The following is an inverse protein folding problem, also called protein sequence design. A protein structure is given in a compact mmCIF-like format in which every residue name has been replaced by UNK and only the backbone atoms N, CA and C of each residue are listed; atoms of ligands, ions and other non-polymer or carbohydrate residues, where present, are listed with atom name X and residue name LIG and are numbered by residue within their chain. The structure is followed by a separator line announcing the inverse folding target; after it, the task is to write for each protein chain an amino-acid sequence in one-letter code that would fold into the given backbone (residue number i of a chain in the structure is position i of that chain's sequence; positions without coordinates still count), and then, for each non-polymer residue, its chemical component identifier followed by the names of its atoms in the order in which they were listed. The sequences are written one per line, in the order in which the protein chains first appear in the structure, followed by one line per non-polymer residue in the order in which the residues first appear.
data_IF_386577974602
#
_entry.id   IF_386577974602
#
_cell.length_a   1.000
_cell.length_b   1.000
_cell.length_c   1.000
_cell.angle_alpha   90.00
_cell.angle_beta   90.00
_cell.angle_gamma   90.00
#
_symmetry.space_group_name_H-M   'P 1'
#
loop_
_entity.id
_entity.type
_entity.pdbx_description
1 polymer ?
#
# COMPACT_ATOMS: atom_id res chain seq x y z
N UNK A 1 -14.02 -4.11 -12.83
CA UNK A 1 -12.56 -3.18 -12.60
C UNK A 1 -11.63 -2.48 -13.19
N UNK A 2 -10.49 -4.13 -13.41
CA UNK A 2 -9.25 -3.85 -14.00
C UNK A 2 -9.33 -3.50 -15.52
N UNK A 3 -10.64 -4.27 -16.30
CA UNK A 3 -10.93 -4.08 -17.76
C UNK A 3 -11.24 -2.27 -17.63
N UNK A 4 -11.66 -2.28 -16.88
CA UNK A 4 -12.62 -0.36 -16.71
C UNK A 4 -11.08 0.60 -16.43
N UNK A 5 -10.21 0.26 -15.50
CA UNK A 5 -8.82 0.73 -15.04
C UNK A 5 -7.98 1.03 -16.91
N UNK A 6 -8.10 0.20 -17.46
CA UNK A 6 -7.41 -0.09 -18.72
C UNK A 6 -8.11 0.67 -19.77
N UNK A 7 -9.42 0.69 -19.72
CA UNK A 7 -10.30 1.30 -20.65
C UNK A 7 -9.95 3.07 -19.96
N UNK A 8 -10.06 3.42 -19.24
CA UNK A 8 -9.72 4.95 -18.85
C UNK A 8 -8.24 5.46 -19.33
N UNK A 9 -7.44 4.22 -19.39
CA UNK A 9 -5.74 4.58 -19.43
C UNK A 9 -5.33 4.50 -20.85
N UNK A 10 -6.79 3.86 -21.58
CA UNK A 10 -6.45 3.49 -23.60
C UNK A 10 -6.89 4.74 -24.05
N UNK A 11 -8.41 5.38 -23.56
CA UNK A 11 -9.21 6.13 -24.44
C UNK A 11 -9.31 7.95 -23.39
N UNK A 12 -9.23 7.66 -22.10
CA UNK A 12 -9.08 8.61 -21.81
C UNK A 12 -8.08 9.71 -21.46
N UNK A 13 -6.98 8.80 -20.30
CA UNK A 13 -5.60 9.05 -20.43
C UNK A 13 -4.73 8.39 -21.34
N UNK A 14 -4.85 9.36 -22.55
CA UNK A 14 -4.22 8.41 -24.12
C UNK A 14 -2.88 8.44 -23.87
N UNK A 15 -1.85 9.32 -23.26
CA UNK A 15 -0.25 9.19 -23.13
C UNK A 15 0.05 7.77 -22.62
N UNK A 16 0.10 7.03 -23.28
CA UNK A 16 0.60 5.59 -22.69
C UNK A 16 1.96 5.65 -21.79
N UNK A 17 3.19 6.30 -22.34
CA UNK A 17 4.34 6.28 -22.05
C UNK A 17 4.19 6.70 -20.35
N UNK A 18 3.25 7.84 -19.89
CA UNK A 18 3.01 8.20 -18.69
C UNK A 18 2.02 7.57 -18.03
N UNK A 19 1.29 6.02 -18.57
CA UNK A 19 0.46 5.77 -18.18
C UNK A 19 1.53 4.43 -17.11
N UNK A 20 1.25 4.41 -15.93
CA UNK A 20 1.90 3.53 -14.99
C UNK A 20 1.34 2.18 -14.76
N UNK A 21 -0.01 1.74 -15.82
CA UNK A 21 -0.46 0.34 -15.71
C UNK A 21 0.34 0.36 -17.05
N UNK A 22 1.02 0.57 -18.02
CA UNK A 22 1.22 -0.05 -19.18
C UNK A 22 3.05 0.08 -19.34
N UNK A 23 4.22 0.81 -18.60
CA UNK A 23 5.11 1.81 -18.30
C UNK A 23 5.90 -0.01 -17.85
N UNK A 24 5.77 -0.92 -16.97
CA UNK A 24 5.97 -1.53 -16.51
C UNK A 24 5.75 -3.28 -17.47
N UNK A 25 4.59 -2.79 -18.31
CA UNK A 25 4.67 -3.95 -19.33
C UNK A 25 5.19 -3.64 -20.45
N UNK A 26 5.31 -2.52 -20.96
CA UNK A 26 5.61 -2.09 -21.97
C UNK A 26 6.94 -2.67 -22.19
N UNK A 27 7.69 -2.22 -20.85
CA UNK A 27 9.47 -2.49 -20.86
C UNK A 27 9.71 -4.01 -20.66
N UNK A 28 8.67 -4.89 -20.58
CA UNK A 28 8.48 -6.28 -19.79
C UNK A 28 8.42 -6.90 -21.39
N UNK A 29 7.81 -6.47 -22.33
CA UNK A 29 7.91 -6.75 -23.84
C UNK A 29 8.98 -6.59 -24.34
N UNK A 30 9.89 -5.53 -24.04
CA UNK A 30 10.83 -5.40 -24.87
C UNK A 30 12.12 -6.14 -24.61
N UNK A 31 12.01 -6.30 -23.07
CA UNK A 31 12.93 -7.43 -22.81
C UNK A 31 12.88 -8.81 -22.94
N UNK A 32 11.27 -9.22 -23.45
CA UNK A 32 10.63 -10.26 -23.78
C UNK A 32 11.21 -10.52 -25.59
N UNK A 33 11.05 -9.97 -26.43
CA UNK A 33 11.34 -9.39 -27.20
C UNK A 33 12.97 -9.64 -28.13
N UNK A 34 13.77 -8.84 -27.14
CA UNK A 34 14.89 -8.59 -27.71
C UNK A 34 15.92 -9.88 -26.59
N UNK A 35 15.11 -10.73 -26.05
CA UNK A 35 15.80 -12.14 -24.89
C UNK A 35 15.25 -13.43 -25.74
N UNK A 36 14.22 -12.86 -26.92
CA UNK A 36 13.49 -14.32 -27.13
C UNK A 36 14.26 -15.64 -28.10
N UNK A 37 15.66 -15.39 -28.39
CA UNK A 37 16.13 -16.33 -29.29
C UNK A 37 17.79 -16.84 -27.92
N UNK A 38 17.82 -16.06 -26.90
CA UNK A 38 18.56 -16.26 -25.82
C UNK A 38 18.01 -16.30 -24.32
N UNK A 39 17.84 -17.59 -24.14
CA UNK A 39 16.76 -18.18 -22.74
C UNK A 39 17.64 -17.53 -21.54
N UNK A 40 18.90 -18.19 -22.30
CA UNK A 40 20.01 -17.27 -20.40
C UNK A 40 20.00 -15.96 -19.84
N UNK A 41 20.21 -14.97 -21.15
CA UNK A 41 19.50 -13.89 -21.02
C UNK A 41 18.20 -13.52 -20.47
N UNK A 42 17.36 -13.92 -20.88
CA UNK A 42 15.77 -13.89 -20.35
C UNK A 42 15.93 -14.47 -19.06
N UNK A 43 16.35 -15.73 -18.73
CA UNK A 43 16.61 -15.78 -17.36
C UNK A 43 17.14 -14.89 -16.21
N UNK A 44 18.65 -14.49 -16.39
CA UNK A 44 19.09 -13.26 -15.79
C UNK A 44 17.58 -12.12 -15.42
N UNK A 45 17.07 -12.22 -16.62
CA UNK A 45 16.30 -10.75 -16.47
C UNK A 45 14.96 -11.57 -15.04
N UNK A 46 14.37 -12.74 -15.38
CA UNK A 46 13.27 -13.24 -14.71
C UNK A 46 14.13 -13.59 -13.04
N UNK A 47 15.12 -13.80 -13.12
CA UNK A 47 16.08 -14.16 -11.66
C UNK A 47 16.38 -13.21 -10.54
N UNK A 48 16.46 -12.16 -11.68
CA UNK A 48 17.77 -10.89 -11.13
C UNK A 48 19.18 -11.88 -10.74
N UNK A 49 19.46 -12.57 -11.27
CA UNK A 49 20.81 -12.95 -10.93
C UNK A 49 21.66 -13.05 -12.68
N UNK A 50 22.31 -12.02 -12.81
CA UNK A 50 23.62 -10.80 -13.11
C UNK A 50 24.37 -11.97 -13.45
N UNK A 51 24.88 -12.18 -14.47
CA UNK A 51 26.37 -12.90 -15.02
C UNK A 51 27.12 -11.92 -15.64
N UNK A 52 27.88 -10.95 -15.67
CA UNK A 52 28.79 -10.04 -16.32
C UNK A 52 28.44 -10.50 -17.99
N UNK A 53 27.55 -9.81 -18.56
CA UNK A 53 27.42 -10.10 -20.28
C UNK A 53 26.81 -8.81 -20.42
N UNK A 54 27.85 -8.45 -21.52
CA UNK A 54 27.48 -7.16 -22.29
C UNK A 54 25.81 -7.00 -22.96
N UNK A 55 25.42 -8.08 -23.16
CA UNK A 55 24.29 -8.14 -23.82
C UNK A 55 23.04 -7.54 -22.84
N UNK A 56 23.04 -7.53 -21.47
CA UNK A 56 22.67 -7.48 -20.82
C UNK A 56 22.16 -6.32 -20.87
N UNK A 57 23.39 -5.35 -20.37
CA UNK A 57 23.38 -3.79 -20.42
C UNK A 57 22.61 -3.27 -22.11
N UNK A 58 22.84 -3.94 -23.25
CA UNK A 58 22.16 -3.73 -24.28
C UNK A 58 20.96 -3.55 -24.62
N UNK A 59 20.35 -4.56 -23.72
CA UNK A 59 18.72 -4.79 -23.33
C UNK A 59 18.37 -3.40 -22.76
N UNK A 60 18.82 -3.50 -21.48
CA UNK A 60 18.73 -2.63 -20.24
C UNK A 60 18.31 -1.11 -20.66
N UNK A 61 19.39 -0.65 -21.81
CA UNK A 61 19.52 0.58 -22.70
C UNK A 61 18.16 0.89 -23.49
N UNK A 62 17.69 -0.17 -23.81
CA UNK A 62 16.23 0.20 -24.67
C UNK A 62 14.92 0.38 -23.72
N UNK A 63 15.40 -0.26 -22.30
CA UNK A 63 14.04 -0.26 -21.65
C UNK A 63 14.05 1.57 -21.15
N UNK A 64 13.09 1.94 -20.37
CA UNK A 64 12.59 3.19 -19.94
C UNK A 64 12.31 3.34 -18.67
N UNK A 65 11.81 2.35 -17.66
CA UNK A 65 11.64 2.36 -16.50
C UNK A 65 12.20 1.28 -15.70
N UNK A 66 13.37 0.30 -16.19
CA UNK A 66 14.08 -0.40 -15.73
C UNK A 66 14.75 0.46 -14.36
N UNK A 67 15.60 1.41 -14.54
CA UNK A 67 16.41 2.28 -13.75
C UNK A 67 15.76 3.68 -13.61
N UNK A 68 15.46 3.84 -12.53
CA UNK A 68 14.81 5.74 -12.27
C UNK A 68 15.75 6.26 -12.39
N UNK A 69 16.01 7.68 -12.84
CA UNK A 69 17.21 8.80 -13.27
C UNK A 69 17.04 9.68 -11.63
N UNK A 70 16.90 9.22 -10.75
CA UNK A 70 16.88 9.85 -8.91
C UNK A 70 18.03 8.39 -8.55
N UNK A 71 18.59 9.17 -7.86
CA UNK A 71 19.59 8.40 -6.99
C UNK A 71 18.78 7.61 -5.69
N UNK A 72 17.65 6.56 -5.40
CA UNK A 72 17.13 6.18 -4.95
C UNK A 72 17.98 4.50 -4.33
N UNK A 73 18.58 4.37 -3.48
CA UNK A 73 19.39 3.08 -2.94
C UNK A 73 17.83 1.83 -3.22
N UNK A 74 16.79 1.96 -3.38
CA UNK A 74 16.23 0.61 -3.47
C UNK A 74 15.08 1.14 -5.24
N UNK A 75 14.87 0.48 -6.16
CA UNK A 75 14.40 0.57 -6.97
C UNK A 75 13.17 -0.49 -7.09
N UNK A 76 11.74 -0.73 -7.23
CA UNK A 76 10.87 -1.36 -7.05
C UNK A 76 10.52 -1.56 -8.27
N UNK A 77 10.51 -0.70 -9.56
CA UNK A 77 10.07 -0.90 -10.35
C UNK A 77 10.67 -2.40 -11.33
N UNK A 78 11.95 -2.80 -11.16
CA UNK A 78 12.12 -4.44 -11.62
C UNK A 78 11.33 -5.45 -11.45
N UNK A 79 10.65 -5.39 -10.29
CA UNK A 79 9.76 -6.07 -9.73
C UNK A 79 8.44 -6.73 -10.38
N UNK A 80 7.91 -4.91 -10.78
CA UNK A 80 6.54 -5.50 -11.73
C UNK A 80 7.12 -5.63 -13.23
N UNK A 81 8.08 -5.26 -13.50
CA UNK A 81 8.73 -5.89 -15.17
C UNK A 81 8.99 -7.17 -14.89
N UNK A 82 9.36 -7.68 -14.05
CA UNK A 82 9.94 -9.27 -13.91
C UNK A 82 8.35 -9.80 -13.83
N UNK A 83 7.55 -9.51 -13.09
CA UNK A 83 6.10 -10.38 -12.98
C UNK A 83 5.30 -10.69 -14.32
N UNK A 84 5.20 -9.27 -14.99
CA UNK A 84 4.80 -9.23 -16.30
C UNK A 84 5.66 -9.90 -17.35
N UNK A 85 6.87 -10.13 -17.37
CA UNK A 85 8.00 -10.71 -17.95
C UNK A 85 7.60 -12.46 -18.00
N UNK A 86 7.40 -12.66 -16.95
CA UNK A 86 6.88 -14.03 -16.43
C UNK A 86 5.57 -14.83 -17.40
N UNK A 87 5.08 -13.46 -16.88
CA UNK A 87 3.54 -13.56 -17.76
C UNK A 87 3.69 -13.71 -19.19
N UNK A 88 4.14 -13.12 -19.73
CA UNK A 88 4.45 -13.33 -20.94
C UNK A 88 4.66 -14.22 -21.69
N UNK A 89 5.47 -15.34 -20.60
CA UNK A 89 6.05 -16.74 -21.18
C UNK A 89 4.93 -17.45 -21.43
N UNK A 90 3.54 -16.97 -21.40
CA UNK A 90 2.60 -17.81 -21.88
C UNK A 90 1.12 -16.83 -22.51
N UNK A 91 1.17 -15.75 -21.90
CA UNK A 91 0.12 -14.65 -22.31
C UNK A 91 0.29 -14.42 -24.02
N UNK A 92 0.95 -14.44 -24.60
CA UNK A 92 1.41 -14.31 -25.49
C UNK A 92 1.26 -12.72 -26.07
N UNK A 93 1.63 -11.93 -25.37
CA UNK A 93 1.55 -10.09 -25.43
C UNK A 93 0.13 -9.98 -24.95
N UNK A 94 -0.69 -10.65 -24.62
CA UNK A 94 -2.26 -9.74 -24.54
C UNK A 94 -2.63 -9.66 -23.05
N UNK A 95 -2.58 -8.02 -23.15
CA UNK A 95 -2.17 -7.67 -21.86
C UNK A 95 -3.61 -8.08 -21.07
N UNK A 96 -5.12 -8.14 -21.20
CA UNK A 96 -5.78 -8.97 -20.12
C UNK A 96 -5.55 -10.07 -19.36
N UNK A 97 -4.65 -11.03 -20.16
CA UNK A 97 -3.86 -11.86 -18.99
C UNK A 97 -3.24 -11.35 -17.86
N UNK A 98 -2.35 -10.34 -18.06
CA UNK A 98 -2.08 -9.87 -16.80
C UNK A 98 -2.85 -9.31 -15.87
N UNK A 99 -3.76 -8.61 -16.48
CA UNK A 99 -4.87 -7.68 -15.68
C UNK A 99 -5.44 -9.10 -14.71
N UNK A 100 -5.71 -10.14 -15.53
CA UNK A 100 -6.49 -11.22 -14.66
C UNK A 100 -5.45 -11.87 -13.29
N UNK A 101 -4.25 -12.02 -14.07
CA UNK A 101 -3.32 -12.75 -12.67
C UNK A 101 -3.00 -11.68 -11.97
N UNK A 102 -2.77 -10.51 -12.14
CA UNK A 102 -2.76 -9.10 -11.19
C UNK A 102 -3.88 -9.05 -10.13
N UNK A 103 -4.61 -9.05 -10.73
CA UNK A 103 -6.44 -9.24 -9.90
C UNK A 103 -6.94 -10.19 -9.17
N UNK A 104 -6.30 -11.50 -9.65
CA UNK A 104 -6.39 -12.70 -9.33
C UNK A 104 -5.46 -12.60 -7.72
N UNK A 105 -4.42 -12.53 -7.98
CA UNK A 105 -3.46 -12.46 -6.80
C UNK A 105 -3.78 -11.36 -6.06
N UNK A 106 -3.99 -10.18 -6.03
CA UNK A 106 -4.49 -9.30 -5.31
C UNK A 106 -6.27 -9.44 -4.57
N UNK A 107 -6.53 -10.43 -5.44
CA UNK A 107 -7.59 -10.77 -4.66
C UNK A 107 -7.44 -12.36 -3.28
N UNK A 108 -6.61 -12.91 -3.67
CA UNK A 108 -5.85 -13.68 -2.83
C UNK A 108 -5.17 -13.26 -1.41
N UNK A 109 -4.70 -11.81 -1.54
CA UNK A 109 -4.28 -11.30 -0.46
C UNK A 109 -5.35 -10.69 0.60
N UNK A 110 -6.16 -9.87 -0.62
CA UNK A 110 -7.73 -9.70 0.32
C UNK A 110 -8.20 -10.95 1.23
N UNK A 111 -8.36 -12.00 0.47
CA UNK A 111 -8.88 -13.21 1.20
C UNK A 111 -7.78 -13.51 2.28
N UNK A 112 -6.86 -13.45 2.13
CA UNK A 112 -5.72 -13.63 3.27
C UNK A 112 -5.87 -12.72 4.54
N UNK A 113 -5.66 -10.68 3.95
CA UNK A 113 -6.05 -10.30 4.98
C UNK A 113 -7.18 -10.65 5.87
N UNK A 114 -8.54 -10.44 5.30
CA UNK A 114 -10.01 -10.97 5.46
C UNK A 114 -9.38 -11.94 6.86
N UNK A 115 -8.81 -12.84 6.47
CA UNK A 115 -8.43 -13.91 7.92
C UNK A 115 -8.17 -13.64 8.95
N UNK A 116 -6.70 -12.76 8.44
CA UNK A 116 -5.98 -12.20 9.62
C UNK A 116 -6.99 -11.20 10.13
N UNK A 117 -7.51 -10.47 9.91
CA UNK A 117 -8.59 -9.58 10.50
C UNK A 117 -9.56 -10.02 11.28
N UNK A 118 -10.27 -11.43 11.20
CA UNK A 118 -11.46 -11.68 11.15
C UNK A 118 -11.09 -12.77 13.02
N UNK A 119 -9.56 -13.02 12.93
CA UNK A 119 -9.10 -13.46 13.99
C UNK A 119 -9.24 -12.74 15.42
N UNK A 120 -9.19 -11.77 15.36
CA UNK A 120 -9.04 -10.38 16.37
C UNK A 120 -10.09 -9.50 16.49
N UNK A 121 -11.02 -9.74 14.92
CA UNK A 121 -12.10 -9.00 14.84
C UNK A 121 -13.35 -9.12 15.54
N UNK A 122 -14.39 -8.23 16.27
CA UNK A 122 -15.74 -8.46 16.40
C UNK A 122 -16.58 -7.99 15.37
N UNK A 123 -16.26 -7.45 14.26
CA UNK A 123 -17.11 -7.27 13.20
C UNK A 123 -17.21 -8.46 12.21
N UNK A 124 -18.84 -7.99 11.79
CA UNK A 124 -19.37 -9.24 10.78
C UNK A 124 -18.58 -9.73 10.25
N UNK A 125 -18.72 -11.03 9.38
CA UNK A 125 -17.79 -11.35 8.08
C UNK A 125 -18.09 -10.39 7.14
N UNK A 126 -19.55 -10.16 6.94
CA UNK A 126 -20.24 -9.55 5.90
C UNK A 126 -19.48 -8.18 5.90
N UNK A 127 -19.37 -7.59 6.63
CA UNK A 127 -18.84 -6.10 6.66
C UNK A 127 -17.36 -5.95 6.78
N UNK A 128 -16.62 -7.25 6.90
CA UNK A 128 -14.65 -7.36 6.65
C UNK A 128 -14.88 -7.71 5.43
N UNK A 129 -15.92 -8.46 4.63
CA UNK A 129 -16.49 -8.40 3.09
C UNK A 129 -16.47 -6.96 2.56
N UNK A 130 -17.21 -6.36 2.42
CA UNK A 130 -17.68 -5.37 2.38
C UNK A 130 -15.86 -3.92 2.10
N UNK A 131 -15.48 -3.81 3.59
CA UNK A 131 -14.28 -3.51 3.60
C UNK A 131 -13.13 -3.89 2.81
N UNK A 132 -12.59 -5.17 2.70
CA UNK A 132 -11.91 -5.42 1.69
C UNK A 132 -12.33 -5.53 -0.17
N UNK A 133 -13.45 -5.52 -0.24
CA UNK A 133 -14.01 -6.26 -1.61
C UNK A 133 -15.25 -5.19 -2.26
N UNK A 134 -15.52 -4.31 -1.80
CA UNK A 134 -16.74 -3.22 -1.89
C UNK A 134 -16.18 -2.29 -2.01
N UNK A 135 -14.97 -1.53 -1.51
CA UNK A 135 -14.35 -0.15 -1.31
C UNK A 135 -13.98 0.06 -2.69
N UNK A 136 -14.49 1.37 -3.46
CA UNK A 136 -14.15 1.24 -4.86
C UNK A 136 -12.78 1.74 -4.87
N UNK A 137 -11.80 2.05 -4.18
CA UNK A 137 -10.58 2.54 -4.32
C UNK A 137 -9.73 1.69 -4.52
N UNK A 138 -9.95 0.50 -3.32
CA UNK A 138 -9.40 -0.51 -3.25
C UNK A 138 -9.47 -1.41 -4.37
N UNK A 139 -10.84 -1.56 -5.01
CA UNK A 139 -10.83 -3.05 -5.97
C UNK A 139 -10.17 -1.79 -7.17
N UNK A 140 -10.55 -0.68 -7.35
CA UNK A 140 -10.27 0.17 -8.45
C UNK A 140 -8.61 -0.14 -8.93
N UNK A 141 -7.61 0.10 -8.03
CA UNK A 141 -6.65 0.45 -8.04
C UNK A 141 -5.65 -0.95 -8.12
N UNK A 142 -6.20 -1.97 -6.96
CA UNK A 142 -5.68 -3.12 -7.44
C UNK A 142 -5.86 -4.01 -7.87
N UNK A 143 -6.62 -3.83 -8.78
CA UNK A 143 -7.01 -4.27 -10.15
C UNK A 143 -6.47 -4.35 -11.58
N UNK A 144 -5.66 -3.68 -11.35
CA UNK A 144 -4.74 -3.39 -12.08
C UNK A 144 -3.37 -4.01 -12.53
N UNK A 145 -2.56 -3.64 -13.46
CA UNK A 145 -1.57 -4.44 -13.85
C UNK A 145 -0.18 -3.22 -13.00
N UNK A 146 -0.42 -3.51 -11.89
CA UNK A 146 -0.14 -1.89 -10.97
C UNK A 146 1.13 -2.52 -9.58
N UNK A 147 1.74 -1.56 -9.07
CA UNK A 147 2.23 -2.22 -7.91
C UNK A 147 1.00 -2.40 -6.62
N UNK A 148 0.33 -2.35 -6.71
CA UNK A 148 -0.70 -2.41 -5.55
C UNK A 148 -1.71 -3.34 -5.33
N UNK A 149 -1.36 -3.60 -6.73
CA UNK A 149 -2.05 -5.72 -6.82
C UNK A 149 -1.33 -6.61 -6.16
N UNK A 150 -0.08 -6.30 -6.45
CA UNK A 150 0.93 -7.15 -5.41
C UNK A 150 1.31 -6.99 -4.70
N UNK A 151 1.26 -5.79 -4.32
CA UNK A 151 1.47 -4.97 -2.91
C UNK A 151 0.55 -5.70 -2.05
N UNK A 152 -1.02 -5.97 -2.64
CA UNK A 152 -1.91 -6.49 -1.34
C UNK A 152 -1.72 -7.20 -1.30
N UNK A 153 -1.25 -8.57 -2.53
CA UNK A 153 -0.98 -9.87 -2.69
C UNK A 153 0.09 -10.42 -1.37
N UNK A 154 0.97 -9.31 -1.54
CA UNK A 154 1.89 -9.96 0.06
C UNK A 154 1.54 -9.48 0.90
N UNK A 155 0.72 -8.33 1.35
CA UNK A 155 0.53 -7.75 2.66
C UNK A 155 -0.38 -8.96 3.46
N UNK A 156 -1.37 -9.22 2.93
CA UNK A 156 -2.04 -9.90 2.93
C UNK A 156 -1.89 -11.39 3.45
N UNK A 157 -0.61 -12.50 2.95
CA UNK A 157 -0.28 -13.44 2.96
C UNK A 157 1.00 -13.04 3.98
N UNK A 158 1.31 -11.70 4.51
CA UNK A 158 2.40 -11.77 5.45
C UNK A 158 1.77 -11.28 6.82
N UNK A 159 1.09 -11.02 6.79
CA UNK A 159 0.02 -10.77 7.98
C UNK A 159 -0.96 -12.04 8.45
N UNK A 160 -1.19 -13.04 7.44
CA UNK A 160 -1.09 -13.92 8.15
C UNK A 160 -0.35 -15.23 8.54
N UNK A 161 0.91 -15.22 7.22
CA UNK A 161 1.78 -16.26 8.12
C UNK A 161 2.19 -15.56 9.55
N UNK A 162 2.49 -14.02 9.71
CA UNK A 162 2.26 -13.88 11.21
C UNK A 162 1.74 -14.11 11.98
N UNK A 163 0.45 -14.14 12.04
CA UNK A 163 -0.82 -14.71 12.94
C UNK A 163 -0.62 -16.14 13.24
N UNK A 164 -0.45 -17.22 11.71
CA UNK A 164 0.08 -18.29 11.85
C UNK A 164 1.00 -18.70 12.98
N UNK A 165 2.27 -18.01 12.72
CA UNK A 165 3.36 -17.75 13.70
C UNK A 165 3.34 -17.67 14.57
N UNK A 166 2.36 -16.79 15.77
CA UNK A 166 2.11 -16.51 16.44
C UNK A 166 1.25 -17.73 17.52
N UNK A 167 0.59 -18.14 16.69
CA UNK A 167 -0.69 -19.07 16.94
C UNK A 167 0.23 -20.39 17.39
N UNK A 168 1.20 -20.81 16.26
CA UNK A 168 2.15 -22.17 16.41
C UNK A 168 2.92 -21.72 15.65
N UNK A 169 4.03 -21.79 16.25
CA UNK A 169 5.16 -21.95 15.68
C UNK A 169 5.60 -23.34 14.61
N UNK A 170 5.84 -23.01 13.31
CA UNK A 170 6.26 -24.05 12.00
C UNK A 170 6.82 -23.79 11.20
N UNK A 171 8.03 -24.51 10.59
CA UNK A 171 8.89 -24.07 9.77
C UNK A 171 8.68 -23.97 8.11
N UNK A 172 7.31 -24.50 7.72
CA UNK A 172 6.59 -23.82 6.83
C UNK A 172 5.85 -22.18 6.79
N UNK A 173 5.59 -22.20 8.20
CA UNK A 173 5.15 -20.85 8.31
C UNK A 173 5.88 -19.71 7.97
N UNK A 174 7.16 -19.86 8.97
CA UNK A 174 8.23 -18.91 9.27
C UNK A 174 8.67 -19.00 7.76
N UNK A 175 8.52 -19.99 7.15
CA UNK A 175 9.58 -19.77 5.41
C UNK A 175 8.56 -18.84 4.75
N UNK A 176 7.24 -19.16 4.63
CA UNK A 176 6.32 -18.29 4.20
C UNK A 176 6.36 -16.61 4.31
N UNK A 177 6.29 -16.80 5.67
CA UNK A 177 6.57 -15.41 6.28
C UNK A 177 7.44 -14.67 6.15
N UNK A 178 8.59 -14.52 5.86
CA UNK A 178 9.90 -14.81 5.23
C UNK A 178 10.44 -14.32 3.58
N UNK A 179 9.56 -15.49 3.14
CA UNK A 179 9.16 -14.91 1.75
C UNK A 179 8.60 -13.73 1.57
N UNK A 180 6.92 -13.74 1.84
CA UNK A 180 5.96 -12.73 1.88
C UNK A 180 6.48 -11.25 2.46
N UNK A 181 7.72 -11.13 3.31
CA UNK A 181 8.51 -10.18 4.14
C UNK A 181 9.43 -9.65 3.05
N UNK A 182 10.35 -10.57 2.15
CA UNK A 182 10.81 -10.24 1.44
C UNK A 182 10.52 -9.73 0.02
N UNK A 183 8.76 -10.21 -0.53
CA UNK A 183 8.41 -9.67 -1.36
C UNK A 183 8.04 -8.21 -1.42
N UNK A 184 7.78 -8.31 0.17
CA UNK A 184 7.06 -6.71 0.37
C UNK A 184 8.40 -6.10 0.24
N UNK A 185 9.64 -6.40 0.89
CA UNK A 185 10.38 -5.35 1.27
C UNK A 185 10.98 -4.55 -0.25
N UNK A 186 11.35 -5.50 -1.52
CA UNK A 186 11.37 -5.04 -2.79
C UNK A 186 10.13 -4.20 -3.25
N UNK A 187 9.43 -4.27 -2.36
CA UNK A 187 8.24 -3.71 -3.51
C UNK A 187 7.87 -2.14 -2.85
N UNK A 188 7.59 -2.46 -1.54
CA UNK A 188 7.35 -0.84 -0.44
C UNK A 188 7.99 -1.18 0.23
N UNK A 189 8.99 -1.38 0.79
CA UNK A 189 9.97 -1.37 2.26
C UNK A 189 9.45 -0.50 3.22
N UNK A 190 9.01 0.92 2.70
CA UNK A 190 8.30 1.71 4.01
C UNK A 190 6.97 1.08 4.82
N UNK A 191 6.11 0.39 3.76
CA UNK A 191 4.92 -0.44 4.67
C UNK A 191 5.46 -1.54 5.48
N UNK A 192 6.33 -2.73 5.23
CA UNK A 192 6.84 -2.91 6.04
C UNK A 192 7.44 -2.43 7.25
N UNK A 193 8.28 -1.09 6.80
CA UNK A 193 9.07 -0.90 8.13
C UNK A 193 7.72 -0.15 9.24
N UNK A 194 7.29 0.24 8.46
CA UNK A 194 5.43 0.82 9.22
C UNK A 194 4.52 -0.09 10.10
N UNK A 195 4.87 -1.31 9.45
CA UNK A 195 4.32 -1.87 10.36
C UNK A 195 4.88 -3.18 11.93
N UNK A 196 6.25 -2.61 11.59
CA UNK A 196 7.22 -3.08 12.64
C UNK A 196 6.18 -2.91 14.33
N UNK A 197 6.09 -1.12 14.48
CA UNK A 197 5.83 -1.45 15.82
C UNK A 197 4.87 -2.09 16.15
N UNK A 198 4.13 -1.56 15.06
CA UNK A 198 2.27 -2.40 15.12
C UNK A 198 2.67 -3.88 15.48
N UNK A 199 3.05 -4.54 14.70
CA UNK A 199 3.51 -5.79 14.91
C UNK A 199 4.12 -6.51 16.24
N UNK A 200 4.80 -5.42 16.40
CA UNK A 200 5.49 -5.95 18.13
C UNK A 200 4.72 -5.67 19.30
N UNK A 201 3.74 -4.86 18.79
CA UNK A 201 2.80 -4.69 19.65
C UNK A 201 1.82 -6.06 19.85
N UNK A 202 1.36 -6.60 18.69
CA UNK A 202 0.63 -7.83 18.77
C UNK A 202 1.25 -8.94 19.30
N UNK A 203 2.64 -9.41 18.90
CA UNK A 203 3.08 -9.83 19.30
C UNK A 203 3.58 -9.82 21.28
N UNK A 204 4.06 -8.55 21.62
CA UNK A 204 3.89 -8.46 23.34
C UNK A 204 2.89 -9.15 23.86
N UNK A 205 1.73 -8.03 23.42
CA UNK A 205 0.59 -8.46 24.12
C UNK A 205 0.13 -9.72 23.62
N UNK A 206 0.57 -10.80 22.36
CA UNK A 206 -0.02 -12.00 22.88
C UNK A 206 0.83 -12.96 23.89
N UNK A 207 1.77 -12.45 24.15
CA UNK A 207 3.07 -13.19 24.71
C UNK A 207 2.58 -13.26 26.40
N UNK A 208 2.01 -11.89 26.92
CA UNK A 208 2.04 -11.08 28.24
C UNK A 208 0.69 -10.78 28.38
N UNK A 209 -0.18 -10.86 27.62
CA UNK A 209 -1.65 -10.76 27.71
C UNK A 209 -2.10 -9.41 28.99
N UNK A 210 -1.61 -8.25 28.45
CA UNK A 210 -1.21 -7.12 29.22
C UNK A 210 -2.93 -6.65 29.60
N UNK A 211 -2.89 -6.30 31.03
CA UNK A 211 -4.63 -6.14 31.21
C UNK A 211 -5.15 -4.67 30.82
N UNK A 212 -3.82 -3.68 30.88
CA UNK A 212 -3.77 -2.14 29.90
C UNK A 212 -3.57 -2.08 28.62
N UNK A 213 -4.19 -2.67 27.88
CA UNK A 213 -3.70 -2.64 26.17
C UNK A 213 -3.32 -0.94 25.77
N UNK A 214 -3.47 -0.10 26.48
CA UNK A 214 -4.02 0.86 25.94
C UNK A 214 -2.55 1.17 26.15
N UNK A 215 -2.32 1.54 27.69
CA UNK A 215 -1.03 1.83 28.50
C UNK A 215 0.26 1.33 27.61
N UNK A 216 -0.18 0.10 27.56
CA UNK A 216 0.88 -0.89 27.09
C UNK A 216 1.57 -0.32 25.65
N UNK A 217 0.74 -0.12 25.02
CA UNK A 217 0.62 0.72 23.34
C UNK A 217 1.22 1.78 23.53
N UNK A 218 0.86 2.41 24.03
CA UNK A 218 1.28 4.04 24.34
C UNK A 218 3.29 3.78 24.58
N UNK A 219 3.47 3.52 25.73
CA UNK A 219 4.97 2.86 26.17
C UNK A 219 5.56 2.22 25.05
N UNK A 220 5.27 1.68 24.63
CA UNK A 220 6.21 0.78 23.84
C UNK A 220 6.14 1.83 22.66
N UNK A 221 5.19 2.19 21.26
CA UNK A 221 5.23 3.03 20.43
C UNK A 221 6.03 4.26 20.75
N UNK A 222 5.84 4.89 21.78
CA UNK A 222 6.75 5.86 22.49
C UNK A 222 8.06 5.84 23.03
N UNK A 223 7.95 4.84 23.22
CA UNK A 223 9.22 4.11 23.36
C UNK A 223 10.17 3.60 22.46
N UNK A 224 10.05 3.50 21.33
CA UNK A 224 10.14 2.61 19.95
C UNK A 224 10.68 4.29 18.79
N UNK A 225 9.54 5.10 19.03
CA UNK A 225 9.42 6.62 18.28
C UNK A 225 10.72 7.66 19.58
N UNK A 226 10.61 7.41 20.39
CA UNK A 226 12.16 8.14 21.10
C UNK A 226 13.29 7.28 20.80
N UNK A 227 13.83 6.20 20.69
CA UNK A 227 14.97 5.44 20.31
C UNK A 227 15.06 5.29 18.75
N UNK A 228 14.03 5.60 18.57
CA UNK A 228 14.58 5.77 16.58
C UNK A 228 14.89 6.85 16.44
N UNK A 229 14.12 8.09 16.82
CA UNK A 229 14.63 9.46 16.51
C UNK A 229 15.34 10.05 17.15
N UNK A 230 16.11 9.74 18.45
CA UNK A 230 17.25 10.06 19.20
C UNK A 230 18.56 9.26 18.32
N UNK A 231 18.06 8.72 17.47
CA UNK A 231 19.52 8.03 17.02
C UNK A 231 19.35 8.24 15.04
N UNK A 232 18.50 8.58 14.54
CA UNK A 232 18.32 8.61 13.36
C UNK A 232 17.22 9.71 13.17
N UNK A 233 16.55 10.93 13.89
CA UNK A 233 15.78 12.10 13.35
C UNK A 233 16.40 12.59 11.97
N UNK A 234 18.17 12.84 11.54
CA UNK A 234 18.56 13.54 10.66
C UNK A 234 18.18 12.54 9.60
N UNK A 235 18.81 11.73 9.60
CA UNK A 235 18.29 10.78 8.21
C UNK A 235 17.58 10.71 7.89
N UNK A 236 16.25 10.53 8.96
CA UNK A 236 14.85 10.21 8.49
C UNK A 236 14.11 11.98 7.87
N UNK A 237 14.85 12.87 8.22
CA UNK A 237 14.59 14.04 7.70
C UNK A 237 15.17 14.17 6.25
N UNK A 238 16.73 13.76 6.10
CA UNK A 238 16.92 13.69 4.77
C UNK A 238 16.35 12.56 3.79
N UNK A 239 15.92 11.48 4.09
CA UNK A 239 14.98 10.66 3.37
C UNK A 239 14.25 10.90 3.02
N UNK A 240 13.31 11.36 3.61
CA UNK A 240 11.78 12.25 3.69
C UNK A 240 11.71 13.25 3.01
N UNK A 241 12.38 14.27 3.12
CA UNK A 241 12.88 15.77 2.29
C UNK A 241 13.13 15.48 0.48
N UNK A 242 14.14 14.18 0.99
CA UNK A 242 14.89 14.11 -0.65
C UNK A 242 13.87 13.33 -1.27
N UNK A 243 12.63 12.45 -0.60
CA UNK A 243 11.66 11.90 -1.57
C UNK A 243 10.77 12.77 -1.93
N UNK A 244 10.25 13.61 -0.97
CA UNK A 244 9.62 14.86 -1.05
C UNK A 244 9.81 15.61 -2.40
N UNK A 245 10.93 16.05 -2.23
CA UNK A 245 11.57 16.72 -3.86
C UNK A 245 11.59 16.25 -5.10
N UNK A 246 12.22 14.78 -4.95
CA UNK A 246 11.79 14.23 -6.06
C UNK A 246 10.46 13.76 -6.46
N UNK A 247 9.49 14.03 -5.77
CA UNK A 247 8.17 13.72 -6.04
C UNK A 247 7.67 14.95 -6.64
N UNK A 248 8.43 16.13 -6.01
CA UNK A 248 7.99 17.84 -6.68
C UNK A 248 8.48 17.98 -7.82
N UNK A 249 9.81 17.65 -7.98
CA UNK A 249 10.55 17.77 -9.45
C UNK A 249 9.65 16.14 -10.23
N UNK A 250 9.71 15.19 -10.00
CA UNK A 250 8.51 14.54 -11.23
C UNK A 250 7.06 15.14 -11.49
N UNK A 251 6.29 15.76 -10.13
CA UNK A 251 5.50 16.15 -10.93
C UNK A 251 5.51 17.52 -11.79
N UNK A 252 6.35 18.75 -11.90
CA UNK A 252 6.60 19.41 -12.22
C UNK A 252 7.19 18.85 -13.94
N UNK A 253 7.84 17.95 -14.05
CA UNK A 253 8.32 17.43 -15.01
C UNK A 253 7.08 16.58 -16.09
N UNK A 254 6.52 15.95 -15.33
CA UNK A 254 5.19 15.86 -15.80
C UNK A 254 3.84 16.07 -16.06
N UNK A 255 4.02 18.05 -15.59
CA UNK A 255 2.79 18.84 -15.44
C UNK A 255 1.83 18.24 -15.22
N UNK A 256 1.48 18.03 -13.86
CA UNK A 256 0.79 17.03 -12.75
C UNK A 256 -0.30 18.29 -12.42
N UNK A 257 -1.36 18.11 -12.95
CA UNK A 257 -2.58 18.69 -12.24
C UNK A 257 -3.02 19.22 -11.40
N UNK A 258 -2.60 18.12 -10.53
CA UNK A 258 -2.92 17.59 -9.22
C UNK A 258 -1.85 18.00 -8.18
N UNK A 259 -1.27 19.63 -8.31
CA UNK A 259 0.04 19.72 -7.29
C UNK A 259 -1.00 20.32 -6.29
N UNK A 260 -0.44 19.70 -4.70
CA UNK A 260 -1.23 20.18 -3.36
C UNK A 260 0.46 21.14 -2.95
N UNK A 261 -0.19 22.25 -2.55
CA UNK A 261 0.93 22.74 -1.74
C UNK A 261 1.15 22.52 -0.64
N UNK A 262 1.98 21.68 -0.71
CA UNK A 262 2.68 20.87 0.52
C UNK A 262 3.78 21.94 0.96
N UNK A 263 3.51 21.86 2.89
CA UNK A 263 4.91 22.93 3.30
C UNK A 263 5.51 22.34 3.29
N UNK A 264 6.47 23.24 2.28
CA UNK A 264 8.17 23.53 2.32
C UNK A 264 8.80 23.48 3.07
N UNK A 265 9.13 22.37 4.10
CA UNK A 265 9.27 22.46 5.51
C UNK A 265 10.96 22.35 5.12
N UNK A 266 11.82 23.09 5.34
CA UNK A 266 13.42 22.72 5.28
C UNK A 266 14.40 22.53 6.84
N UNK A 267 13.54 22.47 8.17
CA UNK A 267 14.07 21.61 9.02
C UNK A 267 13.17 20.67 9.79
N UNK A 268 13.90 19.92 10.19
CA UNK A 268 13.41 18.77 11.00
C UNK A 268 12.29 19.15 12.28
N UNK A 269 12.28 20.14 12.93
CA UNK A 269 11.05 20.95 13.54
C UNK A 269 10.08 21.19 12.99
N UNK A 270 10.70 21.95 11.29
CA UNK A 270 9.22 22.63 10.36
C UNK A 270 8.43 21.08 10.06
N UNK A 271 9.19 20.21 9.92
CA UNK A 271 9.09 19.02 9.61
C UNK A 271 8.15 18.12 10.56
N UNK A 272 8.29 18.46 11.68
CA UNK A 272 7.81 17.47 12.99
C UNK A 272 6.05 18.47 12.92
N UNK A 273 6.19 19.80 13.13
CA UNK A 273 4.84 20.65 12.71
C UNK A 273 3.87 20.68 12.14
N UNK A 274 4.38 19.68 10.55
CA UNK A 274 3.50 19.58 9.50
C UNK A 274 2.95 18.44 9.75
N UNK A 275 3.16 17.37 10.86
CA UNK A 275 2.89 15.69 10.73
C UNK A 275 1.59 15.69 11.17
N UNK A 276 0.75 16.99 11.37
CA UNK A 276 -0.94 16.92 11.77
C UNK A 276 -1.19 17.23 10.31
N UNK A 277 -1.05 18.05 9.57
CA UNK A 277 -1.22 18.47 8.38
C UNK A 277 -1.10 17.46 7.32
N UNK A 278 0.12 16.79 7.43
CA UNK A 278 0.33 15.12 5.93
C UNK A 278 -0.66 14.26 6.87
N UNK A 279 -0.98 13.79 7.53
CA UNK A 279 -1.53 12.85 7.76
C UNK A 279 -3.36 13.01 7.34
N UNK A 280 -3.67 14.39 8.04
CA UNK A 280 -4.71 14.83 7.31
C UNK A 280 -5.36 14.72 5.91
N UNK A 281 -4.17 15.59 5.31
CA UNK A 281 -3.72 15.57 3.54
C UNK A 281 -3.86 13.59 3.32
N UNK A 282 -3.80 13.03 3.38
CA UNK A 282 -3.63 11.35 3.03
C UNK A 282 -5.17 10.66 3.59
N UNK A 283 -5.08 11.16 4.62
CA UNK A 283 -7.08 10.49 4.62
C UNK A 283 -7.77 11.26 4.52
N UNK A 284 -7.68 12.55 4.09
CA UNK A 284 -9.17 13.27 3.97
C UNK A 284 -9.13 13.94 2.79
N UNK A 285 -7.88 14.13 1.64
CA UNK A 285 -7.93 15.01 0.53
C UNK A 285 -7.95 13.73 -0.45
N UNK A 286 -8.01 13.86 -1.66
CA UNK A 286 -9.12 15.42 -1.85
C UNK A 286 -10.48 15.74 -1.36
N UNK A 287 -10.37 17.08 -1.29
CA UNK A 287 -12.08 17.69 -0.68
C UNK A 287 -12.91 17.60 -1.87
N UNK A 288 -13.96 17.90 -1.88
CA UNK A 288 -14.85 17.96 -2.87
C UNK A 288 -14.56 19.51 -4.08
N UNK A 289 -13.87 20.53 -3.02
CA UNK A 289 -13.14 21.89 -3.59
C UNK A 289 -12.21 21.31 -4.48
N UNK A 290 -11.27 20.39 -4.92
CA UNK A 290 -10.11 20.41 -5.12
C UNK A 290 -10.38 19.02 -6.16
N UNK A 291 -11.34 19.03 -7.17
CA UNK A 291 -11.62 18.46 -7.90
C UNK A 291 -10.79 18.99 -9.29
N UNK A 292 -9.75 18.20 -9.78
CA UNK A 292 -9.36 18.68 -10.97
C UNK A 292 -9.86 17.67 -12.08
N UNK A 293 -10.27 16.84 -12.14
CA UNK A 293 -10.67 15.62 -13.24
C UNK A 293 -11.32 14.20 -12.27
N UNK A 294 -12.07 13.35 -13.21
CA UNK A 294 -12.96 12.41 -13.26
C UNK A 294 -12.28 11.34 -11.70
N UNK A 295 -10.92 11.02 -11.66
CA UNK A 295 -10.33 10.23 -10.53
C UNK A 295 -10.30 10.84 -9.32
N UNK A 296 -9.83 12.32 -8.97
CA UNK A 296 -10.19 13.07 -7.84
C UNK A 296 -11.69 13.34 -7.54
N UNK A 297 -12.69 13.29 -8.41
CA UNK A 297 -14.22 13.55 -8.14
C UNK A 297 -14.72 12.34 -7.68
N UNK A 298 -14.44 11.57 -7.92
CA UNK A 298 -14.32 9.98 -7.57
C UNK A 298 -14.17 9.55 -6.00
N UNK A 299 -12.60 9.99 -5.92
CA UNK A 299 -11.87 10.01 -4.49
C UNK A 299 -12.43 11.07 -4.15
N UNK A 300 -13.08 11.78 -3.93
CA UNK A 300 -13.76 13.66 -2.89
C UNK A 300 -14.61 12.72 -2.62
N UNK A 301 -15.62 12.03 -3.35
CA UNK A 301 -17.19 11.48 -2.89
C UNK A 301 -16.91 10.63 -1.95
N UNK A 302 -16.08 9.37 -2.08
CA UNK A 302 -15.30 8.35 -1.35
C UNK A 302 -14.47 8.61 -0.09
N UNK A 303 -13.94 9.78 0.13
CA UNK A 303 -13.57 10.24 1.05
C UNK A 303 -14.45 11.29 1.80
N UNK A 304 -15.78 11.91 1.44
CA UNK A 304 -16.84 12.01 2.30
C UNK A 304 -17.15 10.96 2.87
N UNK A 305 -17.60 9.88 2.46
CA UNK A 305 -18.12 9.00 3.03
C UNK A 305 -17.52 8.49 3.69
N UNK A 306 -16.05 8.01 3.79
CA UNK A 306 -15.12 8.15 4.53
C UNK A 306 -15.20 8.91 5.88
N UNK A 307 -15.27 9.94 5.71
CA UNK A 307 -15.73 10.84 7.17
C UNK A 307 -16.78 10.51 7.69
N UNK A 308 -17.64 10.57 6.64
CA UNK A 308 -19.44 10.31 7.54
C UNK A 308 -19.35 8.61 8.32
N UNK A 309 -18.24 7.87 8.02
CA UNK A 309 -18.09 6.77 8.85
C UNK A 309 -17.35 7.23 10.12
N UNK A 310 -16.29 8.60 10.09
CA UNK A 310 -15.91 8.40 11.14
C UNK A 310 -16.73 8.75 12.61
N UNK A 311 -17.66 9.56 12.40
CA UNK A 311 -18.93 9.66 12.78
C UNK A 311 -19.88 9.16 13.52
N UNK A 312 -19.72 7.60 13.07
CA UNK A 312 -21.01 6.68 13.25
C UNK A 312 -20.76 6.47 14.78
N UNK A 313 -18.92 6.27 15.04
CA UNK A 313 -18.98 5.65 16.79
C UNK A 313 -19.70 6.40 17.79
N UNK A 314 -19.65 8.28 17.62
CA UNK A 314 -20.16 9.27 17.60
C UNK A 314 -21.84 8.77 18.34
N UNK A 315 -22.60 8.24 17.11
CA UNK A 315 -24.06 8.26 17.65
C UNK A 315 -24.41 6.86 17.68
N UNK A 316 -23.69 5.98 17.74
CA UNK A 316 -23.95 4.01 17.68
C UNK A 316 -22.40 3.53 18.89
N UNK A 317 -22.07 4.39 19.45
CA UNK A 317 -20.66 3.88 20.06
C UNK A 317 -20.82 2.42 21.02
N UNK A 318 -20.02 1.61 20.84
CA UNK A 318 -19.95 -0.23 21.15
C UNK A 318 -18.27 0.01 21.96
N UNK A 319 -18.09 -0.58 22.96
CA UNK A 319 -16.91 -1.02 23.84
C UNK A 319 -16.57 -1.79 23.17
N UNK A 320 -15.36 -2.02 22.16
CA UNK A 320 -14.63 -3.36 22.19
C UNK A 320 -14.65 -4.41 22.70
N UNK A 321 -13.98 -5.81 22.84
CA UNK A 321 -13.92 -6.26 23.29
C UNK A 321 -12.15 -6.36 23.61
N UNK A 322 -11.30 -7.01 24.12
CA UNK A 322 -9.91 -6.86 24.32
C UNK A 322 -9.08 -7.23 23.53
N UNK A 323 -9.91 -8.62 22.78
CA UNK A 323 -9.09 -8.75 21.44
C UNK A 323 -9.34 -7.82 19.67
N UNK A 324 -10.68 -7.06 19.89
CA UNK A 324 -10.70 -6.19 19.34
C UNK A 324 -10.15 -5.11 19.46
N UNK A 325 -10.03 -4.33 20.46
CA UNK A 325 -9.13 -3.31 20.63
C UNK A 325 -7.64 -3.77 20.75
N UNK A 326 -6.97 -4.80 20.57
CA UNK A 326 -5.62 -5.13 20.00
C UNK A 326 -5.56 -4.67 18.90
N UNK A 327 -6.62 -5.63 17.58
CA UNK A 327 -6.69 -5.19 16.61
C UNK A 327 -6.58 -3.82 16.23
N UNK A 328 -7.59 -2.64 17.14
CA UNK A 328 -7.52 -1.32 16.50
C UNK A 328 -6.47 -0.51 16.73
N UNK A 329 -5.73 -1.17 17.53
CA UNK A 329 -3.94 -0.05 18.50
C UNK A 329 -3.40 -0.52 17.55
N UNK A 330 -3.08 -2.06 16.77
CA UNK A 330 -2.58 -2.41 15.53
C UNK A 330 -2.71 -1.87 14.56
N UNK A 331 -3.61 -1.47 14.17
CA UNK A 331 -4.51 -0.51 12.80
C UNK A 331 -4.23 0.50 12.87
N UNK A 332 -4.39 1.36 14.09
CA UNK A 332 -4.02 3.24 14.57
C UNK A 332 -2.62 3.50 14.20
N UNK A 333 -1.87 2.71 14.60
CA UNK A 333 0.19 3.01 14.73
C UNK A 333 0.31 2.31 12.86
N UNK A 334 -0.28 1.06 12.22
CA UNK A 334 0.02 1.57 10.66
C UNK A 334 -0.69 2.66 9.88
N UNK A 335 -1.91 2.34 10.23
CA UNK A 335 -2.59 3.93 9.95
C UNK A 335 -1.91 5.65 10.05
N UNK A 336 -1.27 5.69 11.13
CA UNK A 336 -0.88 6.95 11.70
C UNK A 336 0.60 6.88 11.28
N UNK A 337 1.35 5.94 11.13
CA UNK A 337 2.74 6.06 10.21
C UNK A 337 3.07 5.76 9.07
N UNK A 338 2.16 5.58 8.26
CA UNK A 338 1.81 5.65 6.65
C UNK A 338 1.11 6.67 6.26
N UNK A 339 0.06 6.98 6.92
CA UNK A 339 -0.77 8.49 6.37
C UNK A 339 0.40 9.74 6.67
N UNK A 340 1.52 9.75 7.81
CA UNK A 340 2.42 10.40 8.02
C UNK A 340 3.01 10.69 6.81
N UNK A 341 3.77 9.04 6.72
CA UNK A 341 4.87 9.10 5.54
C UNK A 341 4.33 9.31 4.09
N UNK A 342 3.14 8.62 3.92
CA UNK A 342 2.60 9.47 2.58
C UNK A 342 2.39 11.01 2.38
N UNK A 343 1.88 11.75 3.16
CA UNK A 343 1.42 12.87 3.67
C UNK A 343 2.80 13.94 3.54
N UNK A 344 3.76 13.58 3.60
CA UNK A 344 5.07 14.24 3.98
C UNK A 344 6.01 14.10 2.35
N UNK A 345 5.51 12.91 1.92
CA UNK A 345 6.20 12.49 0.88
C UNK A 345 5.48 12.91 -0.59
N UNK A 346 4.17 12.88 -0.45
CA UNK A 346 3.50 13.02 -1.89
C UNK A 346 2.56 14.30 -2.33
N UNK A 347 3.56 15.12 -2.98
CA UNK A 347 2.42 16.32 -3.06
C UNK A 347 1.31 16.09 -4.21
N UNK A 348 1.28 14.79 -4.79
CA UNK A 348 0.22 15.26 -6.21
C UNK A 348 -0.72 13.92 -4.83
N UNK A 349 -2.15 14.96 -5.40
CA UNK A 349 -3.55 13.93 -4.73
C UNK A 349 -3.88 12.97 -5.70
N UNK A 350 -3.81 12.57 -6.74
CA UNK A 350 -4.00 11.41 -7.45
C UNK A 350 -3.14 10.31 -6.97
N UNK A 351 -1.81 10.24 -6.63
CA UNK A 351 -0.96 9.75 -5.95
C UNK A 351 -1.04 9.46 -4.49
N UNK A 352 -1.90 10.39 -3.99
CA UNK A 352 -2.21 10.28 -2.65
C UNK A 352 -3.20 9.26 -2.42
N UNK A 353 -4.37 8.96 -3.35
CA UNK A 353 -5.52 8.09 -3.32
C UNK A 353 -5.05 6.91 -3.98
N UNK A 354 -3.75 6.91 -4.34
CA UNK A 354 -3.72 5.51 -4.89
C UNK A 354 -2.19 4.84 -3.12
N UNK A 355 -1.95 5.71 -3.40
CA UNK A 355 -0.90 5.08 -1.98
C UNK A 355 -1.53 4.89 -0.70
N UNK A 356 -2.55 5.60 -0.14
CA UNK A 356 -3.26 5.23 0.85
C UNK A 356 -4.54 4.08 0.99
N UNK A 357 -4.58 3.49 0.01
CA UNK A 357 -5.41 2.56 -0.39
C UNK A 357 -4.66 0.81 0.90
N UNK A 358 -3.59 0.72 0.95
CA UNK A 358 -3.32 -0.01 2.04
C UNK A 358 -3.41 0.34 3.18
N UNK A 359 -4.00 1.51 3.55
CA UNK A 359 -4.09 2.03 4.80
C UNK A 359 -5.71 2.01 4.90
N UNK A 360 -6.71 2.44 4.33
CA UNK A 360 -8.04 2.39 4.08
C UNK A 360 -8.92 0.68 5.09
N UNK A 361 -8.37 -0.22 4.55
CA UNK A 361 -8.99 -1.68 5.54
C UNK A 361 -8.83 -1.21 6.92
N UNK A 362 -7.43 -1.07 7.34
CA UNK A 362 -7.18 -0.79 8.90
C UNK A 362 -7.81 0.27 9.34
N UNK A 363 -8.34 1.41 8.94
CA UNK A 363 -8.41 2.42 8.92
C UNK A 363 -10.04 2.62 9.27
N UNK A 364 -10.86 1.77 8.50
CA UNK A 364 -12.03 1.23 8.57
C UNK A 364 -12.52 0.74 9.44
N UNK A 365 -11.42 -0.52 10.00
CA UNK A 365 -11.72 -1.64 11.05
C UNK A 365 -11.57 -1.03 12.16
N UNK A 366 -10.47 0.23 12.78
CA UNK A 366 -10.20 0.90 13.60
C UNK A 366 -11.51 2.11 14.05
N UNK A 367 -12.47 1.99 13.18
CA UNK A 367 -13.41 3.11 13.51
C UNK A 367 -14.97 2.17 13.47
N UNK A 368 -15.10 1.43 12.65
CA UNK A 368 -16.52 0.09 12.86
C UNK A 368 -16.13 -0.66 14.25
N UNK A 369 -15.03 -1.20 14.54
CA UNK A 369 -14.73 -1.65 15.45
C UNK A 369 -15.77 -1.23 17.14
N UNK A 370 -15.83 -0.17 16.72
CA UNK A 370 -16.74 1.07 18.13
C UNK A 370 -17.70 1.04 17.14
N UNK A 371 -18.57 0.72 16.57
CA UNK A 371 -19.57 0.92 16.27
C UNK A 371 -20.65 -0.07 16.58
N UNK A 372 -21.79 -0.26 16.61
CA UNK A 372 -22.77 -1.13 17.09
C UNK A 372 -23.69 -1.24 16.42
N UNK A 373 -23.65 -1.62 15.24
CA UNK A 373 -24.34 -2.21 13.86
C UNK A 373 -25.94 -2.47 14.03
N UNK A 374 -25.90 -3.39 15.45
CA UNK A 374 -27.77 -3.25 16.04
C UNK A 374 -28.14 -1.99 16.34
N UNK A 375 -27.66 -1.08 16.37
CA UNK A 375 -28.74 0.18 16.48
C UNK A 375 -28.85 0.94 15.63
N UNK A 376 -28.10 0.59 14.20
CA UNK A 376 -28.21 1.13 13.16
C UNK A 376 -29.52 1.16 12.24
N UNK A 377 -30.65 1.72 12.34
CA UNK A 377 -32.02 1.24 11.22
C UNK A 377 -31.50 0.86 9.82
N UNK A 378 -32.41 -0.05 9.51
CA UNK A 378 -31.60 -0.77 8.07
C UNK A 378 -30.46 -1.38 8.51
N UNK A 379 -29.13 -1.11 8.47
CA UNK A 379 -27.92 -2.46 8.90
C UNK A 379 -28.64 -3.43 9.36
N UNK A 380 -29.40 -3.49 10.44
CA UNK A 380 -29.93 -5.15 11.16
C UNK A 380 -30.36 -5.70 10.19
N UNK A 381 -30.75 -6.04 9.18
CA UNK A 381 -31.08 -6.77 7.85
C UNK A 381 -30.26 -7.33 7.47
N UNK A 382 -29.30 -6.65 6.80
CA UNK A 382 -27.92 -6.70 5.94
C UNK A 382 -26.82 -7.81 6.74
N UNK A 383 -26.44 -7.47 7.91
CA UNK A 383 -25.45 -7.77 8.98
C UNK A 383 -26.08 -9.50 9.59
#
# INVERSE_FOLDING_TARGET
MGIGLWFIYTYYYTDRTAADIYKYYDDAIIIFDLTKENWLLRFQFLSGFVFQDENYHAVLDQTQHWYRNVSEPFNDNPVIIRLNLFILLFSNGLFHIHTLIFSFLSFLGSVALFKFIKQFSAISPKVLFAILFLIPSIIFWNSGVLKEAWLFFCLGFFLLFFQNLMQQFKITHLFAFVVFAFLLFHIKTYILVGLIPGLLFLRLNFLFNWKNKILAFLILNIGIAILFLSNYHQKVFEIISQKRNDFIQLAIDSNARSLVDTSTYHTYKAMLMDLPNAFFTTLFRPGIWEVSGVFTFISSLENVILLGILLLPIFYFRKPNPKALTLVLFSLTFVFILGIVIGLTTPVLGAIVRYKIPILPFYLISVLTFVDFKRIPYIQKII
#
